data_IF_428313724865
#
_entry.id   IF_428313724865
#
_cell.length_a   1.000
_cell.length_b   1.000
_cell.length_c   1.000
_cell.angle_alpha   90.00
_cell.angle_beta   90.00
_cell.angle_gamma   90.00
#
_symmetry.space_group_name_H-M   'P 1'
#
loop_
_entity.id
_entity.type
_entity.pdbx_description
1 polymer ?
#
# COMPACT_ATOMS: atom_id res chain seq x y z
N UNK A 1 -9.93 4.69 6.21
CA UNK A 1 -9.58 4.73 7.63
C UNK A 1 -9.63 5.87 8.47
N UNK A 2 -10.65 6.48 9.02
CA UNK A 2 -10.10 7.63 9.99
C UNK A 2 -10.00 7.07 11.67
N UNK A 3 -9.18 7.54 11.74
CA UNK A 3 -8.86 7.68 13.19
C UNK A 3 -9.77 8.69 14.38
N UNK A 4 -11.15 8.91 13.80
CA UNK A 4 -11.76 9.81 14.86
C UNK A 4 -12.96 9.18 14.99
N UNK A 5 -13.47 8.77 16.22
CA UNK A 5 -12.88 9.07 17.73
C UNK A 5 -11.44 8.71 18.13
N UNK A 6 -10.25 9.00 17.99
CA UNK A 6 -9.36 8.34 18.73
C UNK A 6 -8.91 8.22 20.20
N UNK A 7 -9.50 7.27 20.17
CA UNK A 7 -8.95 6.51 21.27
C UNK A 7 -7.63 5.69 22.00
N UNK A 8 -6.49 6.58 23.12
CA UNK A 8 -5.32 6.25 22.78
C UNK A 8 -4.88 4.90 23.10
N UNK A 9 -4.50 3.96 22.31
CA UNK A 9 -4.12 2.53 22.84
C UNK A 9 -5.37 1.34 22.36
N UNK A 10 -5.88 2.03 21.48
CA UNK A 10 -7.04 1.35 20.59
C UNK A 10 -6.25 0.93 19.39
N UNK A 11 -6.47 -0.35 19.27
CA UNK A 11 -5.53 -1.33 18.12
C UNK A 11 -7.18 -1.64 17.21
N UNK A 12 -7.08 -1.40 15.81
CA UNK A 12 -7.86 -2.17 14.39
C UNK A 12 -7.27 -2.87 14.37
N UNK A 13 -8.13 -3.89 13.77
CA UNK A 13 -7.55 -5.33 13.07
C UNK A 13 -8.44 -5.55 11.98
N UNK A 14 -7.76 -5.44 10.69
CA UNK A 14 -8.39 -6.02 9.23
C UNK A 14 -7.76 -7.50 8.88
N UNK A 15 -8.38 -8.09 9.31
CA UNK A 15 -8.14 -9.30 8.78
C UNK A 15 -9.02 -10.58 7.85
N UNK A 16 -8.67 -11.03 7.18
CA UNK A 16 -9.38 -11.66 6.27
C UNK A 16 -10.12 -11.23 5.08
N UNK A 17 -10.37 -9.91 5.01
CA UNK A 17 -11.28 -9.48 3.85
C UNK A 17 -10.09 -9.55 2.61
N UNK A 18 -11.41 -9.33 1.49
CA UNK A 18 -11.24 -9.61 0.30
C UNK A 18 -11.24 -7.88 -0.51
N UNK A 19 -10.49 -7.22 -0.32
CA UNK A 19 -10.19 -5.75 -1.08
C UNK A 19 -9.98 -5.60 -2.81
N UNK A 20 -11.14 -5.65 -3.51
CA UNK A 20 -10.52 -5.95 -5.11
C UNK A 20 -11.35 -4.73 -5.87
N UNK A 21 -10.91 -4.36 -6.79
CA UNK A 21 -11.67 -3.27 -7.95
C UNK A 21 -11.79 -2.29 -7.43
N UNK A 22 -11.51 -1.67 -6.25
CA UNK A 22 -11.42 -0.44 -6.13
C UNK A 22 -11.02 0.79 -6.26
N UNK A 23 -11.07 2.20 -6.22
CA UNK A 23 -10.27 2.95 -6.81
C UNK A 23 -9.03 3.33 -5.53
N UNK A 24 -9.49 3.38 -4.11
CA UNK A 24 -8.56 3.26 -3.18
C UNK A 24 -8.47 1.95 -2.38
N UNK A 25 -8.13 0.80 -1.86
CA UNK A 25 -8.31 0.02 -1.40
C UNK A 25 -8.04 0.23 0.26
N UNK A 26 -6.85 0.91 0.84
CA UNK A 26 -6.68 1.30 2.44
C UNK A 26 -6.69 3.33 2.49
N UNK A 27 -7.83 3.88 2.43
CA UNK A 27 -7.45 5.36 2.52
C UNK A 27 -7.23 5.68 4.33
N UNK A 28 -5.97 5.54 3.83
CA UNK A 28 -5.34 6.02 5.97
C UNK A 28 -5.41 7.91 6.13
N UNK A 29 -6.31 7.98 7.49
CA UNK A 29 -6.18 9.50 7.36
C UNK A 29 -5.72 9.89 8.92
N UNK A 30 -5.41 11.08 9.23
CA UNK A 30 -4.92 11.40 10.67
C UNK A 30 -3.93 10.56 10.84
N UNK A 31 -3.66 10.65 12.69
CA UNK A 31 -3.02 9.46 13.15
C UNK A 31 -2.76 8.12 13.45
N UNK A 32 -3.32 7.46 12.65
CA UNK A 32 -3.59 6.38 12.49
C UNK A 32 -2.41 5.40 12.39
N UNK A 33 -2.05 4.60 14.00
CA UNK A 33 -0.97 3.81 13.75
C UNK A 33 -1.06 3.17 14.86
N UNK A 34 -0.39 1.89 14.23
CA UNK A 34 -0.68 0.37 16.02
C UNK A 34 -1.67 -0.48 14.67
N UNK A 35 -2.48 -0.03 14.22
CA UNK A 35 -3.38 -1.18 13.13
C UNK A 35 -2.92 -1.81 12.79
N UNK A 36 -3.12 -3.68 12.57
CA UNK A 36 -3.00 -4.49 12.49
C UNK A 36 -3.41 -5.03 10.67
N UNK A 37 -3.22 -5.16 9.94
CA UNK A 37 -3.51 -5.48 8.87
C UNK A 37 -2.92 -7.29 8.48
N UNK A 38 -3.73 -8.30 8.37
CA UNK A 38 -3.22 -9.16 8.39
C UNK A 38 -4.29 -10.08 7.32
N UNK A 39 -3.98 -11.07 6.43
CA UNK A 39 -4.22 -12.19 5.79
C UNK A 39 -5.29 -11.51 4.85
N UNK A 40 -5.17 -10.25 4.38
CA UNK A 40 -6.16 -9.84 3.59
C UNK A 40 -5.53 -9.90 1.82
N UNK A 41 -6.59 -9.97 1.19
CA UNK A 41 -6.43 -10.52 -0.35
C UNK A 41 -6.80 -8.60 -0.89
N UNK A 42 -5.75 -7.95 -1.37
CA UNK A 42 -5.44 -6.50 -2.47
C UNK A 42 -5.28 -6.83 -3.48
N UNK A 43 -6.07 -6.61 -4.35
CA UNK A 43 -6.20 -7.29 -5.59
C UNK A 43 -6.84 -5.81 -6.45
N UNK A 44 -6.38 -5.64 -7.81
CA UNK A 44 -7.23 -4.78 -8.91
C UNK A 44 -7.41 -3.15 -8.19
N UNK A 45 -7.11 -2.99 -7.52
CA UNK A 45 -6.91 -1.38 -6.75
C UNK A 45 -5.76 -0.82 -7.29
N UNK A 46 -6.70 0.78 -7.74
CA UNK A 46 -6.33 1.99 -8.54
C UNK A 46 -5.04 2.12 -7.74
N UNK A 47 -5.19 2.42 -6.21
CA UNK A 47 -4.47 2.48 -5.46
C UNK A 47 -4.58 1.99 -4.22
N UNK A 48 -3.66 0.44 -3.61
CA UNK A 48 -3.72 -0.07 -2.88
C UNK A 48 -3.72 0.48 -1.08
N UNK A 49 -2.99 1.79 -0.70
CA UNK A 49 -2.94 2.42 0.32
C UNK A 49 -2.70 3.57 0.11
N UNK A 50 -3.28 4.50 0.73
CA UNK A 50 -2.73 6.21 0.16
C UNK A 50 -3.57 6.83 1.82
N UNK A 51 -2.34 7.46 2.17
CA UNK A 51 -2.06 8.15 3.37
C UNK A 51 -2.55 9.86 2.69
N UNK A 52 -3.48 10.78 3.28
CA UNK A 52 -3.26 11.95 3.38
C UNK A 52 -2.94 12.89 4.49
N UNK A 53 -2.30 12.11 5.57
CA UNK A 53 -1.56 13.23 6.49
C UNK A 53 -0.21 13.06 6.44
N UNK A 54 0.30 14.09 6.21
CA UNK A 54 1.41 14.29 6.00
C UNK A 54 2.10 14.04 7.33
N UNK A 55 3.61 13.12 7.63
CA UNK A 55 4.28 13.38 8.62
C UNK A 55 3.73 12.33 9.67
N UNK A 56 2.87 11.34 8.62
CA UNK A 56 1.76 10.39 10.03
C UNK A 56 2.54 9.15 10.50
N UNK A 57 2.93 8.76 11.37
CA UNK A 57 3.40 7.83 11.78
C UNK A 57 2.91 6.35 10.97
N UNK A 58 2.35 6.69 10.01
CA UNK A 58 1.46 5.42 9.36
C UNK A 58 2.30 4.25 9.12
N UNK A 59 3.54 4.30 9.11
CA UNK A 59 4.80 3.34 8.51
C UNK A 59 4.58 2.32 10.06
N UNK A 60 4.01 2.62 11.26
CA UNK A 60 4.32 2.44 12.58
C UNK A 60 2.94 1.21 12.13
N UNK A 61 2.18 0.88 11.38
CA UNK A 61 1.15 0.06 11.32
C UNK A 61 1.85 -1.28 10.79
N UNK A 62 1.30 -2.26 11.71
CA UNK A 62 1.63 -3.97 10.80
C UNK A 62 0.89 -4.58 10.36
N UNK A 63 1.54 -4.57 8.58
CA UNK A 63 0.95 -5.21 7.56
C UNK A 63 1.60 -6.31 7.65
N UNK A 64 0.76 -8.12 7.72
CA UNK A 64 1.63 -9.28 7.77
C UNK A 64 0.59 -9.85 6.67
N UNK A 65 1.62 -10.71 6.03
CA UNK A 65 1.08 -12.07 5.34
C UNK A 65 -0.20 -11.77 4.53
N UNK A 66 -0.64 -10.64 4.09
CA UNK A 66 -1.37 -9.71 2.99
C UNK A 66 -0.98 -10.11 1.72
N UNK A 67 -1.78 -10.92 0.83
CA UNK A 67 -1.96 -11.12 -0.60
C UNK A 67 -1.96 -9.72 -1.56
N UNK A 68 -0.79 -9.24 -2.21
CA UNK A 68 -0.55 -7.73 -3.26
C UNK A 68 -0.90 -7.71 -4.52
N UNK A 69 -1.63 -8.10 -5.45
CA UNK A 69 -1.45 -8.52 -6.48
C UNK A 69 -0.53 -7.74 -7.59
N UNK A 70 0.58 -6.87 -7.18
CA UNK A 70 1.81 -5.86 -7.57
C UNK A 70 2.59 -6.40 -6.88
N UNK A 71 2.79 -7.26 -6.31
CA UNK A 71 4.01 -8.24 -5.69
C UNK A 71 4.89 -8.56 -6.42
N UNK A 72 5.98 -8.20 -6.60
CA UNK A 72 7.00 -8.66 -7.35
C UNK A 72 8.27 -9.38 -6.71
N UNK A 73 8.23 -9.96 -5.83
CA UNK A 73 9.10 -10.83 -5.09
C UNK A 73 9.06 -12.14 -5.42
N UNK A 74 9.68 -12.92 -5.46
CA UNK A 74 9.58 -14.25 -5.58
C UNK A 74 9.82 -15.53 -3.97
N UNK A 75 8.74 -16.47 -4.35
CA UNK A 75 9.07 -17.81 -2.96
C UNK A 75 9.58 -18.79 -3.50
N UNK A 76 10.85 -19.26 -2.79
CA UNK A 76 11.96 -20.03 -3.50
C UNK A 76 11.93 -21.24 -2.47
N UNK A 77 11.39 -21.01 -1.00
CA UNK A 77 11.14 -22.75 -0.47
C UNK A 77 9.77 -23.13 -0.82
N UNK A 78 9.21 -22.13 -1.86
CA UNK A 78 7.36 -22.67 -2.00
C UNK A 78 6.06 -22.68 -0.67
N UNK A 79 6.98 -22.17 0.21
CA UNK A 79 6.10 -22.09 1.76
C UNK A 79 4.76 -21.18 1.31
N UNK A 80 4.21 -20.44 -0.14
CA UNK A 80 3.47 -19.69 -0.14
C UNK A 80 3.33 -18.23 0.52
N UNK A 81 4.86 -17.83 1.11
CA UNK A 81 5.62 -16.46 1.67
C UNK A 81 6.89 -16.09 0.78
N UNK A 82 6.23 -14.60 0.15
CA UNK A 82 7.36 -14.14 -0.18
C UNK A 82 8.90 -13.73 0.72
N UNK A 83 9.71 -14.04 -0.22
CA UNK A 83 11.19 -14.07 0.70
C UNK A 83 11.46 -12.50 0.84
N UNK A 84 10.94 -11.63 -0.19
CA UNK A 84 11.26 -10.52 0.13
C UNK A 84 10.03 -9.70 0.44
N UNK A 85 10.02 -8.28 2.17
CA UNK A 85 9.28 -7.56 1.83
C UNK A 85 8.12 -7.12 0.46
N UNK A 86 7.10 -6.85 0.86
CA UNK A 86 6.01 -5.79 0.24
C UNK A 86 6.61 -4.11 0.38
N UNK A 87 7.30 -3.42 -0.01
CA UNK A 87 7.19 -2.11 -0.01
C UNK A 87 6.50 -1.13 -0.61
N UNK A 88 4.81 -0.89 -0.10
CA UNK A 88 4.80 0.31 -0.63
C UNK A 88 4.90 1.86 -0.52
N UNK A 89 5.65 2.25 -1.37
CA UNK A 89 6.32 4.28 -1.00
C UNK A 89 5.32 5.17 -2.11
N UNK A 90 4.84 6.35 -1.36
CA UNK A 90 4.15 7.02 -1.55
C UNK A 90 4.95 7.94 -2.63
N UNK A 91 4.88 8.42 -4.07
CA UNK A 91 5.46 9.67 -4.96
C UNK A 91 4.18 10.52 -5.04
N UNK A 92 3.26 9.80 -5.83
CA UNK A 92 2.12 10.87 -6.29
C UNK A 92 1.39 11.29 -5.53
N UNK A 93 0.91 10.85 -4.37
CA UNK A 93 0.12 11.45 -3.90
C UNK A 93 0.12 12.62 -3.20
N UNK A 94 1.80 13.32 -3.03
CA UNK A 94 1.66 14.89 -2.59
C UNK A 94 2.13 15.68 -3.47
N UNK A 95 1.94 15.19 -4.60
CA UNK A 95 1.46 16.06 -6.00
C UNK A 95 0.21 15.81 -6.30
N UNK A 96 -0.77 15.09 -6.18
CA UNK A 96 -2.36 14.85 -5.98
C UNK A 96 -3.33 15.48 -4.84
N UNK A 97 -2.42 15.67 -3.92
CA UNK A 97 -3.35 16.85 -2.66
C UNK A 97 -3.32 17.78 -2.63
N UNK A 98 -1.78 18.34 -3.36
CA UNK A 98 -1.78 19.70 -4.40
C UNK A 98 -2.08 20.31 -5.28
N UNK A 99 -2.02 19.34 -6.15
CA UNK A 99 -3.30 19.65 -7.80
C UNK A 99 -4.03 18.72 -7.72
N UNK A 100 -5.16 18.93 -7.48
CA UNK A 100 -6.49 17.64 -7.86
C UNK A 100 -6.06 17.76 -9.51
N UNK A 101 -6.30 18.83 -10.27
CA UNK A 101 -6.29 18.29 -11.76
C UNK A 101 -5.17 17.39 -12.59
N UNK A 102 -3.94 17.08 -11.64
CA UNK A 102 -3.54 16.43 -12.38
C UNK A 102 -3.79 14.67 -12.15
N UNK A 103 -5.28 14.39 -11.48
CA UNK A 103 -5.16 13.14 -11.69
C UNK A 103 -5.93 12.79 -13.28
N UNK A 104 -6.51 13.98 -13.71
CA UNK A 104 -6.43 13.75 -15.68
C UNK A 104 -5.34 12.79 -16.07
N UNK A 105 -4.44 13.26 -15.59
CA UNK A 105 -3.01 12.19 -16.28
C UNK A 105 -2.65 11.00 -15.88
N UNK A 106 -3.86 10.54 -15.26
CA UNK A 106 -3.91 8.78 -14.81
C UNK A 106 -3.28 8.07 -15.97
N UNK A 107 -2.38 7.03 -15.62
CA UNK A 107 -2.00 6.08 -16.78
C UNK A 107 -1.17 7.10 -18.03
N UNK A 108 -1.32 8.33 -17.66
CA UNK A 108 -0.24 8.69 -18.97
C UNK A 108 0.91 7.83 -19.22
N UNK A 109 1.54 8.47 -20.09
CA UNK A 109 2.80 7.83 -20.30
C UNK A 109 3.74 9.20 -19.74
N UNK A 110 3.59 10.11 -19.45
CA UNK A 110 3.87 11.44 -18.55
C UNK A 110 4.23 11.02 -17.60
N UNK A 111 3.00 10.41 -17.05
CA UNK A 111 3.31 9.89 -15.23
C UNK A 111 4.23 9.39 -15.10
N UNK A 112 4.41 8.25 -15.85
CA UNK A 112 4.95 6.77 -15.68
C UNK A 112 6.67 7.37 -16.28
N UNK A 113 6.94 8.51 -16.67
CA UNK A 113 8.18 8.77 -17.46
C UNK A 113 8.43 9.87 -16.02
N UNK A 114 7.79 10.85 -15.36
CA UNK A 114 8.28 11.25 -14.02
C UNK A 114 8.66 10.79 -13.01
N UNK A 115 7.53 8.94 -12.94
CA UNK A 115 8.01 8.28 -11.99
C UNK A 115 9.12 7.81 -12.16
N UNK A 116 9.42 7.43 -13.52
CA UNK A 116 10.92 7.13 -13.90
C UNK A 116 12.31 8.20 -13.59
N UNK A 117 12.03 9.36 -14.00
CA UNK A 117 12.49 10.16 -13.63
C UNK A 117 12.82 10.67 -12.33
N UNK A 118 11.83 10.57 -11.28
CA UNK A 118 11.90 10.64 -9.72
C UNK A 118 13.00 9.14 -9.25
N UNK A 119 12.71 8.17 -9.76
CA UNK A 119 13.68 7.28 -9.51
C UNK A 119 15.11 7.62 -9.78
N UNK A 120 15.53 8.20 -10.40
CA UNK A 120 16.88 8.46 -11.03
C UNK A 120 17.06 9.72 -10.31
N UNK A 121 16.30 10.73 -10.34
CA UNK A 121 17.12 12.14 -9.60
C UNK A 121 15.93 12.30 -7.63
N UNK A 122 16.23 11.48 -6.79
CA UNK A 122 15.58 11.88 -5.82
C UNK A 122 15.80 13.11 -5.00
N UNK A 123 14.44 14.24 -5.29
CA UNK A 123 14.50 15.30 -5.14
C UNK A 123 13.94 14.95 -3.62
N UNK A 124 12.97 14.21 -3.31
CA UNK A 124 12.92 13.74 -1.89
C UNK A 124 12.60 12.18 -1.39
N UNK A 125 12.63 11.76 -0.39
CA UNK A 125 12.69 10.39 -0.62
C UNK A 125 11.21 9.77 -0.47
N UNK A 126 10.62 8.73 -0.95
CA UNK A 126 8.87 8.42 -0.90
C UNK A 126 8.93 7.98 0.82
N UNK A 127 7.67 8.49 0.72
CA UNK A 127 7.29 8.22 2.02
C UNK A 127 6.77 6.60 2.17
N UNK A 128 7.63 5.47 3.26
CA UNK A 128 6.98 4.21 3.08
C UNK A 128 5.52 4.13 4.10
N UNK A 129 4.21 4.04 2.89
CA UNK A 129 3.16 3.49 4.13
C UNK A 129 2.73 2.17 4.09
N UNK A 130 3.23 0.98 3.64
CA UNK A 130 3.07 -0.07 4.01
C UNK A 130 4.19 -0.79 3.73
N UNK A 131 4.71 -1.97 4.87
CA UNK A 131 5.51 -2.77 4.75
C UNK A 131 5.20 -4.38 4.99
N UNK A 132 5.07 -4.97 4.09
CA UNK A 132 4.33 -6.15 4.70
C UNK A 132 5.79 -7.79 4.53
N UNK A 133 6.19 -7.82 5.56
CA UNK A 133 7.44 -8.59 5.84
C UNK A 133 7.02 -10.08 5.68
N UNK A 134 6.01 -10.37 5.13
CA UNK A 134 5.64 -12.01 4.98
C UNK A 134 4.82 -12.05 3.23
N UNK A 135 4.41 -11.47 2.85
CA UNK A 135 3.74 -11.08 1.62
C UNK A 135 3.61 -12.42 0.96
N UNK A 136 2.05 -13.00 0.70
CA UNK A 136 1.76 -14.04 0.74
C UNK A 136 1.57 -13.80 -1.37
N UNK A 137 2.34 -15.31 -1.74
CA UNK A 137 2.66 -15.54 -3.12
C UNK A 137 1.34 -16.17 -3.24
N UNK A 138 0.72 -15.65 -4.46
CA UNK A 138 -0.05 -17.04 -5.30
C UNK A 138 0.93 -18.01 -5.92
N UNK A 139 0.20 -19.08 -5.43
CA UNK A 139 1.46 -20.58 -6.07
C UNK A 139 0.75 -20.65 -7.41
N UNK A 140 1.16 -20.91 -8.24
CA UNK A 140 0.95 -21.60 -9.91
C UNK A 140 0.12 -22.57 -9.89
N UNK A 141 -1.26 -22.01 -9.59
CA UNK A 141 -1.95 -23.25 -9.47
C UNK A 141 -3.71 -22.55 -9.67
N UNK A 142 -4.10 -21.68 -9.47
CA UNK A 142 -5.05 -21.14 -9.84
C UNK A 142 -6.54 -21.25 -8.84
N UNK A 143 -5.77 -21.56 -7.14
CA UNK A 143 -6.61 -21.27 -6.49
C UNK A 143 -6.18 -20.22 -5.69
N UNK A 144 -6.99 -19.21 -6.16
CA UNK A 144 -7.23 -17.60 -5.02
C UNK A 144 -7.58 -18.29 -3.55
N UNK A 145 -6.97 -17.66 -3.15
CA UNK A 145 -7.57 -17.92 -0.83
C UNK A 145 -9.07 -17.33 -1.36
#
# INVERSE_FOLDING_TARGET
IDASPYVPGTVNTFKDNRIEFNSVAFHLHGTLYGSIFEDNVIKGNIDDVVNDTPESKIALNRWNRNYWDNYQGFDRDKDGIGDIPFEQRMFADRLWQHKPPVKIFYASPVLELLNMLWKIMPFSEPELVAKDNEPRVLLLGGQTP
#
